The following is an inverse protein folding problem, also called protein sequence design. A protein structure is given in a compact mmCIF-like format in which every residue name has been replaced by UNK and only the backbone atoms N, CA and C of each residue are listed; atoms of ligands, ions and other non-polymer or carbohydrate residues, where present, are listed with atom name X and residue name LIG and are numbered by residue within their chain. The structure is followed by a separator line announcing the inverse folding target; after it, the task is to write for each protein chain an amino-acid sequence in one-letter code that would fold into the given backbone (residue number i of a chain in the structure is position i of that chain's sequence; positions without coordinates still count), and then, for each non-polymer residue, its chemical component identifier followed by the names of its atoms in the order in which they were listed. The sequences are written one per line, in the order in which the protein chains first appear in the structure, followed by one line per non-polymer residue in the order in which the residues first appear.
data_IF_326362905807
#
_entry.id   IF_326362905807
#
_cell.length_a   1.000
_cell.length_b   1.000
_cell.length_c   1.000
_cell.angle_alpha   90.00
_cell.angle_beta   90.00
_cell.angle_gamma   90.00
#
_symmetry.space_group_name_H-M   'P 1'
#
loop_
_entity.id
_entity.type
_entity.pdbx_description
1 polymer ?
#
# COMPACT_ATOMS: atom_id res chain seq x y z
N UNK A 1 10.95 10.51 -20.17
CA UNK A 1 9.27 11.14 -20.34
C UNK A 1 9.99 12.37 -20.41
N UNK A 2 10.93 13.30 -20.34
CA UNK A 2 10.47 14.28 -20.25
C UNK A 2 11.31 14.91 -21.64
N UNK A 3 13.01 13.88 -21.78
CA UNK A 3 13.38 14.24 -23.24
C UNK A 3 12.36 13.73 -24.39
N UNK A 4 11.39 12.67 -24.22
CA UNK A 4 10.67 12.12 -25.23
C UNK A 4 9.37 13.11 -25.93
N UNK A 5 9.10 14.09 -24.86
CA UNK A 5 7.95 15.06 -25.23
C UNK A 5 8.46 16.29 -25.77
N UNK A 6 10.10 16.41 -25.19
CA UNK A 6 10.93 17.75 -26.35
C UNK A 6 10.89 16.97 -27.75
N UNK A 7 11.25 15.59 -27.89
CA UNK A 7 11.05 15.21 -29.09
C UNK A 7 10.10 15.37 -29.94
N UNK A 8 8.76 14.78 -29.49
CA UNK A 8 7.88 14.72 -29.89
C UNK A 8 7.62 16.14 -30.45
N UNK A 9 7.73 17.28 -29.77
CA UNK A 9 7.36 18.58 -30.05
C UNK A 9 8.05 19.63 -31.04
N UNK A 10 9.51 18.55 -30.81
CA UNK A 10 10.35 18.97 -32.31
C UNK A 10 10.21 18.55 -33.28
N UNK A 11 9.88 17.34 -33.84
CA UNK A 11 9.35 16.72 -34.79
C UNK A 11 7.57 17.34 -35.30
N UNK A 12 7.19 17.58 -34.30
CA UNK A 12 5.50 18.45 -34.74
C UNK A 12 5.61 20.12 -35.32
N UNK A 13 6.65 20.44 -34.45
CA UNK A 13 7.17 21.74 -35.20
C UNK A 13 7.85 21.99 -36.44
N UNK A 14 8.94 21.21 -36.23
CA UNK A 14 9.93 21.03 -37.68
C UNK A 14 9.10 20.75 -38.84
N UNK A 15 8.00 19.81 -38.80
CA UNK A 15 6.97 19.00 -39.96
C UNK A 15 5.97 20.18 -40.52
N UNK A 16 5.93 21.02 -39.35
CA UNK A 16 4.79 22.14 -39.57
C UNK A 16 5.16 23.57 -39.76
N UNK A 17 6.64 24.03 -39.61
CA UNK A 17 6.99 25.33 -39.88
C UNK A 17 7.73 25.91 -40.84
N UNK A 18 8.29 26.13 -41.01
CA UNK A 18 9.31 26.71 -42.19
C UNK A 18 10.78 26.56 -41.78
N UNK A 19 11.35 25.57 -40.74
CA UNK A 19 12.27 25.09 -40.68
C UNK A 19 12.73 23.49 -41.37
N UNK A 20 13.41 23.67 -41.29
CA UNK A 20 14.48 22.47 -42.32
C UNK A 20 14.78 21.11 -41.87
N UNK A 21 15.10 21.78 -40.37
CA UNK A 21 15.52 20.13 -39.24
C UNK A 21 15.15 20.39 -37.89
N UNK A 22 14.97 19.56 -37.55
CA UNK A 22 14.74 19.54 -35.82
C UNK A 22 15.62 20.30 -35.05
N UNK A 23 16.81 20.19 -35.76
CA UNK A 23 18.25 20.95 -35.22
C UNK A 23 18.59 22.04 -35.24
N UNK A 24 17.52 22.52 -35.91
CA UNK A 24 17.14 24.38 -35.64
C UNK A 24 16.33 24.51 -34.45
N UNK A 25 15.98 23.64 -33.63
CA UNK A 25 15.53 23.55 -32.73
C UNK A 25 15.90 23.25 -31.31
N UNK A 26 16.72 24.35 -30.51
CA UNK A 26 17.01 24.65 -29.65
C UNK A 26 16.36 24.75 -28.09
N UNK A 27 17.01 23.74 -27.13
CA UNK A 27 16.31 23.32 -25.68
C UNK A 27 17.05 24.14 -24.70
N UNK A 28 17.86 24.88 -24.84
CA UNK A 28 18.65 25.58 -23.79
C UNK A 28 18.41 26.61 -23.09
N UNK A 29 18.90 27.25 -22.14
CA UNK A 29 18.58 28.67 -22.05
C UNK A 29 18.31 29.89 -23.14
N UNK A 30 16.79 30.35 -23.00
CA UNK A 30 16.48 31.56 -24.26
C UNK A 30 17.55 32.81 -24.58
N UNK A 31 18.94 32.75 -23.20
CA UNK A 31 19.76 33.78 -23.77
C UNK A 31 20.97 32.93 -24.32
N UNK A 32 21.01 31.90 -24.67
CA UNK A 32 22.52 31.34 -24.90
C UNK A 32 21.86 31.30 -26.42
N UNK A 33 22.08 32.36 -27.14
CA UNK A 33 22.15 32.85 -29.04
C UNK A 33 23.21 31.39 -29.53
N UNK A 34 22.73 30.85 -30.12
CA UNK A 34 23.68 29.81 -31.35
C UNK A 34 24.06 31.01 -31.85
N UNK A 35 25.64 30.90 -31.90
CA UNK A 35 26.62 32.11 -33.03
C UNK A 35 25.69 32.90 -34.02
N UNK A 36 25.98 34.20 -34.17
CA UNK A 36 25.50 34.91 -34.79
C UNK A 36 26.04 34.81 -36.35
N UNK A 37 24.97 34.14 -36.66
CA UNK A 37 24.51 33.71 -38.46
C UNK A 37 23.83 32.89 -38.41
N UNK A 38 23.38 32.00 -37.54
CA UNK A 38 22.78 30.63 -37.92
C UNK A 38 21.17 31.07 -38.19
N UNK A 39 20.79 30.30 -38.91
CA UNK A 39 19.40 30.95 -39.81
C UNK A 39 18.01 30.75 -38.58
N UNK A 40 16.93 31.07 -39.16
CA UNK A 40 15.77 30.79 -37.93
C UNK A 40 16.01 29.83 -37.49
N UNK A 41 15.75 30.02 -35.84
CA UNK A 41 15.73 28.66 -34.44
C UNK A 41 14.43 29.04 -34.29
N UNK A 42 14.02 27.75 -33.27
CA UNK A 42 13.40 27.69 -32.24
C UNK A 42 13.88 27.79 -30.56
N UNK A 43 13.50 27.99 -29.92
CA UNK A 43 14.08 28.03 -28.51
C UNK A 43 12.58 27.07 -27.65
N UNK A 44 12.99 26.07 -27.35
CA UNK A 44 11.84 25.25 -26.33
C UNK A 44 12.33 25.24 -25.05
N UNK A 45 12.45 25.85 -24.28
CA UNK A 45 12.95 25.91 -22.87
C UNK A 45 11.78 25.75 -21.64
N UNK A 46 11.68 24.68 -20.75
CA UNK A 46 11.42 23.82 -20.20
C UNK A 46 11.75 25.04 -18.67
N UNK A 47 10.34 25.45 -18.00
CA UNK A 47 10.54 26.65 -16.27
C UNK A 47 9.84 25.96 -15.55
N UNK A 48 9.34 24.76 -15.80
CA UNK A 48 8.83 24.13 -14.21
C UNK A 48 7.61 22.92 -14.71
N UNK A 49 7.70 22.85 -13.42
CA UNK A 49 7.87 20.77 -13.89
C UNK A 49 6.93 20.71 -12.55
N UNK A 50 5.27 20.46 -12.29
CA UNK A 50 4.70 20.14 -11.34
C UNK A 50 3.36 19.11 -11.24
N UNK A 51 3.16 18.23 -10.38
CA UNK A 51 2.29 17.26 -10.12
C UNK A 51 0.95 17.75 -10.61
N UNK A 52 0.65 17.05 -11.69
CA UNK A 52 -0.65 17.69 -12.45
C UNK A 52 -1.80 17.39 -11.86
N UNK A 53 -2.64 18.43 -11.01
CA UNK A 53 -4.00 18.24 -10.49
C UNK A 53 -5.39 17.86 -10.87
N UNK A 54 -5.02 17.27 -12.15
CA UNK A 54 -6.06 17.33 -13.62
C UNK A 54 -6.30 15.96 -14.08
N UNK A 55 -4.96 15.01 -13.42
CA UNK A 55 -5.02 13.37 -13.48
C UNK A 55 -5.04 12.73 -12.67
N UNK A 56 -5.67 12.77 -11.53
CA UNK A 56 -5.78 11.97 -10.03
C UNK A 56 -5.90 10.34 -10.04
N UNK A 57 -5.43 9.84 -11.21
CA UNK A 57 -5.40 8.48 -10.38
C UNK A 57 -4.43 7.72 -10.21
N UNK A 58 -4.00 7.93 -8.89
CA UNK A 58 -2.55 7.53 -8.04
C UNK A 58 -3.11 6.35 -6.93
N UNK A 59 -3.35 4.88 -8.02
CA UNK A 59 -3.64 4.07 -7.39
C UNK A 59 -2.53 3.07 -7.21
N UNK A 60 -2.05 2.64 -5.92
CA UNK A 60 -1.00 1.39 -5.85
C UNK A 60 -1.89 -0.03 -6.29
N UNK A 61 -1.14 -0.86 -7.37
CA UNK A 61 -1.32 -1.72 -8.46
C UNK A 61 -0.08 -2.66 -7.76
N UNK A 62 -1.20 -3.81 -7.28
CA UNK A 62 0.31 -5.16 -7.15
C UNK A 62 -0.03 -5.91 -8.51
N UNK A 63 0.69 -6.18 -8.92
CA UNK A 63 0.84 -7.21 -10.20
C UNK A 63 1.27 -8.67 -9.60
N UNK A 64 0.64 -9.77 -9.60
CA UNK A 64 1.14 -10.98 -8.97
C UNK A 64 0.79 -12.11 -10.43
N UNK A 65 2.55 -12.11 -10.72
CA UNK A 65 2.26 -13.48 -11.86
C UNK A 65 2.25 -14.60 -11.36
N UNK A 66 1.62 -15.39 -11.29
CA UNK A 66 0.66 -16.69 -11.15
C UNK A 66 1.74 -17.41 -11.72
N UNK A 67 3.10 -17.88 -11.95
CA UNK A 67 3.63 -18.51 -12.07
C UNK A 67 4.16 -20.03 -11.06
N UNK A 68 4.43 -21.04 -11.63
CA UNK A 68 4.29 -22.36 -10.50
C UNK A 68 6.00 -21.52 -9.25
N UNK A 69 6.73 -21.00 -9.65
CA UNK A 69 7.72 -20.49 -9.04
C UNK A 69 7.52 -19.12 -8.02
N UNK A 70 8.57 -19.46 -7.14
CA UNK A 70 8.27 -18.37 -5.76
C UNK A 70 8.93 -17.06 -6.71
N UNK A 71 8.18 -16.08 -6.66
CA UNK A 71 8.67 -14.96 -7.83
C UNK A 71 8.20 -13.83 -6.88
N UNK A 72 9.01 -12.68 -6.17
CA UNK A 72 8.61 -11.57 -5.81
C UNK A 72 7.22 -10.92 -6.62
N UNK A 73 5.92 -10.33 -5.86
CA UNK A 73 5.20 -9.31 -6.26
C UNK A 73 5.99 -8.15 -7.02
N UNK A 74 5.60 -7.69 -8.25
CA UNK A 74 6.18 -6.15 -8.47
C UNK A 74 4.79 -5.13 -7.80
N UNK A 75 5.12 -4.35 -6.58
CA UNK A 75 4.37 -3.07 -6.41
C UNK A 75 4.89 -2.03 -7.95
N UNK A 76 3.79 -2.03 -8.82
CA UNK A 76 3.54 -1.17 -10.01
C UNK A 76 2.61 0.22 -9.15
N UNK A 77 3.14 1.51 -9.22
CA UNK A 77 1.91 2.37 -9.13
C UNK A 77 1.51 3.18 -10.34
N UNK A 78 0.69 3.17 -10.49
CA UNK A 78 -0.02 3.89 -11.66
C UNK A 78 0.95 5.14 -12.15
N UNK A 79 0.92 5.41 -13.10
CA UNK A 79 1.74 6.53 -13.97
C UNK A 79 1.43 7.89 -13.08
N UNK A 80 2.08 8.71 -12.48
CA UNK A 80 2.10 10.03 -11.95
C UNK A 80 1.91 10.84 -13.16
N UNK A 81 1.27 11.85 -13.22
CA UNK A 81 0.92 12.78 -14.23
C UNK A 81 1.74 13.94 -13.99
N UNK A 82 2.24 14.87 -14.73
CA UNK A 82 3.05 16.37 -14.74
C UNK A 82 2.84 16.95 -15.77
N UNK A 83 2.47 18.13 -15.09
CA UNK A 83 2.17 19.57 -15.98
C UNK A 83 3.77 20.09 -15.83
N UNK A 84 4.22 19.92 -17.26
CA UNK A 84 5.40 20.26 -17.72
C UNK A 84 5.04 21.72 -18.50
N UNK A 85 5.63 22.93 -18.04
CA UNK A 85 5.66 24.57 -18.48
C UNK A 85 6.78 24.63 -19.47
N UNK A 86 6.27 25.02 -20.49
CA UNK A 86 7.66 25.59 -21.26
C UNK A 86 7.03 26.90 -22.22
N UNK A 87 8.43 27.52 -22.16
CA UNK A 87 8.25 28.35 -22.71
C UNK A 87 8.97 28.70 -24.50
N UNK A 88 8.42 28.64 -25.37
CA UNK A 88 8.71 28.90 -26.92
C UNK A 88 9.23 30.40 -27.14
N UNK A 89 10.29 30.46 -27.84
CA UNK A 89 10.67 31.75 -28.08
C UNK A 89 11.25 30.98 -29.88
N UNK A 90 11.37 32.61 -30.36
CA UNK A 90 12.12 32.28 -32.14
C UNK A 90 13.15 33.49 -32.11
N UNK A 91 14.07 33.33 -33.21
CA UNK A 91 14.96 34.15 -33.24
C UNK A 91 15.06 33.98 -35.34
N UNK A 92 15.55 34.94 -35.56
CA UNK A 92 15.27 34.99 -36.62
C UNK A 92 16.45 36.12 -37.00
N UNK A 93 16.63 36.58 -38.35
CA UNK A 93 17.54 38.05 -38.48
C UNK A 93 16.75 39.22 -38.53
N UNK A 94 15.53 39.39 -38.72
CA UNK A 94 14.62 40.41 -38.31
C UNK A 94 13.44 40.20 -37.90
N UNK A 95 13.20 41.09 -36.81
CA UNK A 95 12.16 40.74 -35.45
C UNK A 95 11.09 40.35 -36.39
N UNK A 96 10.41 40.72 -37.65
CA UNK A 96 9.11 40.57 -38.45
C UNK A 96 9.03 38.98 -38.92
N UNK A 97 10.53 38.63 -39.03
CA UNK A 97 10.61 37.14 -39.27
C UNK A 97 10.59 36.20 -38.00
N UNK A 98 11.15 36.92 -36.48
CA UNK A 98 10.79 36.67 -35.56
C UNK A 98 9.37 36.03 -35.14
N UNK A 99 8.71 37.32 -35.26
CA UNK A 99 6.98 36.97 -35.13
C UNK A 99 6.09 36.06 -36.17
N UNK A 100 7.31 36.33 -37.69
CA UNK A 100 6.12 35.05 -38.55
C UNK A 100 6.78 33.70 -38.04
N UNK A 101 7.57 33.22 -37.48
CA UNK A 101 8.08 31.78 -36.85
C UNK A 101 7.23 31.64 -35.35
N UNK A 102 6.92 32.35 -34.40
CA UNK A 102 6.29 32.55 -33.93
C UNK A 102 4.99 32.32 -34.34
N UNK A 103 4.31 32.88 -35.38
CA UNK A 103 2.97 32.71 -35.67
C UNK A 103 2.71 31.09 -36.34
N UNK A 104 3.83 30.80 -37.05
CA UNK A 104 3.80 29.70 -37.81
C UNK A 104 3.28 28.34 -36.90
N UNK A 105 4.40 28.52 -35.83
CA UNK A 105 4.39 27.33 -34.34
C UNK A 105 3.03 27.50 -33.94
N UNK A 106 2.36 28.89 -33.41
CA UNK A 106 1.09 29.08 -32.80
C UNK A 106 0.46 28.15 -33.83
N UNK A 107 0.26 28.26 -34.90
CA UNK A 107 -0.66 27.90 -35.91
C UNK A 107 -0.71 26.32 -35.99
N UNK A 108 0.39 25.67 -35.88
CA UNK A 108 1.04 24.44 -35.88
C UNK A 108 0.41 23.57 -34.61
N UNK A 109 0.73 24.24 -33.04
CA UNK A 109 0.43 23.75 -32.04
C UNK A 109 -1.40 24.09 -31.53
N UNK A 110 -1.85 24.98 -32.08
CA UNK A 110 -3.43 24.61 -31.90
C UNK A 110 -3.92 24.05 -32.86
N UNK A 111 -2.85 22.96 -33.36
CA UNK A 111 -3.86 21.95 -34.45
C UNK A 111 -3.28 20.78 -33.33
N UNK A 112 -2.60 20.92 -32.79
CA UNK A 112 -1.94 19.56 -32.19
C UNK A 112 -2.23 20.02 -30.28
N UNK A 113 -3.09 20.32 -30.22
CA UNK A 113 -3.37 20.46 -28.74
C UNK A 113 -4.07 19.38 -28.19
N UNK A 114 -4.29 18.56 -28.64
CA UNK A 114 -3.88 16.92 -27.84
C UNK A 114 -3.01 16.34 -29.45
N UNK A 115 -2.06 15.45 -28.13
CA UNK A 115 -0.77 15.26 -29.24
C UNK A 115 -1.54 13.54 -29.16
N UNK A 116 -2.29 13.35 -30.38
CA UNK A 116 -2.51 11.80 -31.13
C UNK A 116 -1.24 11.05 -30.41
N UNK A 117 -1.76 9.74 -29.98
CA UNK A 117 -0.38 8.47 -29.63
C UNK A 117 -0.11 8.30 -31.22
N UNK A 118 -0.49 8.20 -32.31
CA UNK A 118 0.23 8.40 -33.18
C UNK A 118 1.56 8.76 -34.05
N UNK A 119 1.43 9.89 -33.06
CA UNK A 119 2.61 11.22 -33.76
C UNK A 119 3.43 11.20 -32.26
N UNK A 120 3.26 10.54 -31.26
CA UNK A 120 4.05 9.99 -29.68
C UNK A 120 5.48 9.42 -30.51
N UNK A 121 6.17 9.33 -29.78
CA UNK A 121 7.61 8.50 -29.94
C UNK A 121 7.21 7.76 -29.07
N UNK A 122 7.99 6.53 -29.51
CA UNK A 122 7.16 4.96 -28.97
C UNK A 122 7.70 4.95 -27.11
N UNK A 123 8.53 5.48 -26.63
CA UNK A 123 8.37 5.37 -25.20
C UNK A 123 6.77 6.63 -24.39
N UNK A 124 6.58 7.41 -25.26
CA UNK A 124 5.32 7.92 -24.50
C UNK A 124 3.98 7.14 -24.94
N UNK A 125 3.94 5.74 -25.75
CA UNK A 125 2.74 5.09 -26.48
C UNK A 125 2.39 4.93 -25.06
N UNK A 126 1.17 3.73 -25.24
CA UNK A 126 0.67 2.96 -24.23
C UNK A 126 -0.29 4.09 -22.95
N UNK A 127 0.09 5.24 -22.75
CA UNK A 127 -0.71 6.45 -21.87
C UNK A 127 -1.61 7.03 -22.95
N UNK A 128 -2.03 6.76 -24.48
CA UNK A 128 -2.78 7.14 -24.64
C UNK A 128 -2.78 9.18 -25.03
N UNK A 129 -3.79 9.47 -26.13
CA UNK A 129 -3.74 10.88 -26.33
C UNK A 129 -3.06 12.08 -25.25
N UNK A 130 -1.87 12.58 -25.24
CA UNK A 130 -1.18 13.27 -24.38
C UNK A 130 -2.27 14.88 -24.13
N UNK A 131 -2.21 15.99 -23.78
CA UNK A 131 -2.57 17.07 -23.20
C UNK A 131 -1.93 18.27 -23.50
N UNK A 132 -1.98 18.77 -24.40
CA UNK A 132 -1.36 20.65 -24.47
C UNK A 132 -2.45 21.65 -24.20
N UNK A 133 -2.04 22.61 -23.29
CA UNK A 133 -2.59 23.62 -23.75
C UNK A 133 -1.29 24.89 -24.14
N UNK A 134 -2.08 25.88 -24.61
CA UNK A 134 -1.23 26.83 -25.67
C UNK A 134 -1.92 28.31 -25.11
N UNK A 135 -0.32 28.69 -24.71
CA UNK A 135 -1.05 30.26 -24.76
C UNK A 135 -1.93 30.67 -23.55
N UNK A 136 -2.23 30.04 -22.74
CA UNK A 136 -2.66 30.09 -21.79
C UNK A 136 -1.93 30.74 -20.49
N UNK A 137 -2.38 31.41 -19.39
CA UNK A 137 -1.61 32.37 -18.24
C UNK A 137 -0.49 30.72 -17.82
N UNK A 138 0.58 31.64 -17.87
CA UNK A 138 1.52 30.59 -17.02
C UNK A 138 0.92 31.05 -15.58
N UNK A 139 1.98 29.62 -14.70
CA UNK A 139 1.71 29.31 -13.26
C UNK A 139 2.76 31.01 -12.53
N UNK A 140 3.31 31.29 -13.29
CA UNK A 140 4.31 31.82 -13.09
C UNK A 140 4.11 33.22 -13.56
N UNK A 141 3.96 34.59 -12.64
CA UNK A 141 3.98 35.95 -13.43
C UNK A 141 5.13 36.06 -14.20
N UNK A 142 4.51 36.59 -15.53
CA UNK A 142 5.49 37.04 -16.79
C UNK A 142 6.67 37.74 -16.36
N UNK A 143 6.71 38.73 -15.86
CA UNK A 143 7.73 39.67 -15.48
C UNK A 143 9.14 39.26 -14.87
N UNK A 144 8.52 38.43 -13.65
CA UNK A 144 9.31 37.59 -12.96
C UNK A 144 9.93 36.63 -13.32
N UNK A 145 9.56 36.01 -14.08
CA UNK A 145 10.06 34.52 -15.31
C UNK A 145 11.22 35.37 -16.14
N UNK A 146 10.96 36.40 -17.19
CA UNK A 146 12.01 37.22 -17.54
C UNK A 146 13.23 37.87 -17.11
N UNK A 147 13.00 38.21 -16.09
CA UNK A 147 13.83 39.00 -15.14
C UNK A 147 14.37 37.44 -14.23
N UNK A 148 14.53 36.48 -14.04
CA UNK A 148 15.00 35.41 -13.35
C UNK A 148 15.54 34.69 -14.32
N UNK A 149 15.01 34.88 -15.84
CA UNK A 149 16.05 34.20 -17.02
C UNK A 149 17.47 35.19 -17.35
N UNK A 150 16.93 36.80 -17.06
CA UNK A 150 18.10 37.06 -17.09
C UNK A 150 18.42 37.91 -18.96
N UNK A 151 17.23 37.69 -19.31
CA UNK A 151 16.76 37.95 -20.81
C UNK A 151 15.98 38.98 -21.28
N UNK A 152 16.22 40.32 -21.58
CA UNK A 152 14.88 40.71 -22.23
C UNK A 152 13.53 40.60 -22.56
N UNK A 153 12.46 41.05 -21.98
CA UNK A 153 11.26 40.58 -22.82
C UNK A 153 11.22 40.38 -23.88
N UNK A 154 10.58 38.96 -24.39
CA UNK A 154 10.89 38.56 -25.73
C UNK A 154 9.19 38.40 -26.11
N UNK A 155 8.78 38.06 -27.09
CA UNK A 155 7.53 37.35 -27.53
C UNK A 155 7.84 36.17 -27.61
N UNK A 156 6.56 35.24 -26.75
CA UNK A 156 6.80 34.19 -26.87
C UNK A 156 5.51 33.52 -26.94
N UNK A 157 5.90 31.97 -26.53
CA UNK A 157 4.45 31.35 -26.45
C UNK A 157 4.56 30.43 -25.20
N UNK A 158 3.12 30.71 -24.54
CA UNK A 158 3.23 29.61 -22.91
C UNK A 158 2.92 28.37 -23.28
N UNK A 159 3.40 27.17 -23.17
CA UNK A 159 2.97 25.73 -23.30
C UNK A 159 2.69 24.92 -22.16
N UNK A 160 1.57 24.10 -21.73
CA UNK A 160 1.89 23.37 -20.87
C UNK A 160 1.47 21.99 -20.94
N UNK A 161 2.26 21.46 -21.39
CA UNK A 161 1.89 19.45 -21.72
C UNK A 161 1.92 18.85 -20.42
N UNK A 162 0.98 17.69 -20.33
CA UNK A 162 1.02 16.67 -19.07
C UNK A 162 1.30 15.43 -19.79
N UNK A 163 2.21 15.23 -19.12
CA UNK A 163 2.84 13.86 -19.52
C UNK A 163 3.16 12.84 -18.24
N UNK A 164 2.96 11.75 -18.44
CA UNK A 164 2.85 10.39 -17.52
C UNK A 164 4.57 10.54 -16.97
N UNK A 165 4.79 9.80 -15.65
CA UNK A 165 5.64 9.67 -15.26
C UNK A 165 5.91 8.40 -14.53
N UNK A 166 6.26 7.31 -15.00
CA UNK A 166 6.29 6.06 -14.28
C UNK A 166 7.25 5.84 -13.12
N UNK A 167 7.09 5.64 -11.62
CA UNK A 167 8.04 5.16 -10.96
C UNK A 167 8.74 3.99 -11.20
N UNK A 168 10.00 3.65 -10.60
CA UNK A 168 10.95 2.31 -11.16
C UNK A 168 10.12 1.06 -9.93
N UNK A 169 9.30 0.26 -10.75
CA UNK A 169 9.09 -0.74 -10.04
C UNK A 169 9.61 -1.22 -8.71
N UNK A 170 9.13 -1.38 -7.37
CA UNK A 170 10.00 -2.09 -6.38
C UNK A 170 9.17 -3.10 -6.13
N UNK A 171 10.44 -4.80 -5.87
CA UNK A 171 10.25 -5.49 -5.79
C UNK A 171 9.47 -5.58 -3.86
N UNK A 172 8.76 -6.28 -3.92
CA UNK A 172 8.10 -6.43 -2.47
C UNK A 172 8.01 -7.61 -2.23
N UNK A 173 8.79 -8.22 -1.06
CA UNK A 173 8.62 -9.95 -0.70
C UNK A 173 6.83 -10.29 -0.25
N UNK A 174 6.40 -11.08 -0.92
CA UNK A 174 5.11 -11.77 -0.38
C UNK A 174 4.65 -12.62 0.82
N UNK A 175 4.37 -11.99 1.67
CA UNK A 175 3.81 -13.04 3.03
C UNK A 175 3.17 -14.39 2.89
N UNK A 176 3.62 -15.04 2.59
CA UNK A 176 3.00 -16.47 2.08
C UNK A 176 2.33 -17.20 3.53
N UNK A 177 3.39 -17.41 4.42
CA UNK A 177 2.85 -17.71 5.65
C UNK A 177 3.30 -17.25 7.03
N UNK A 178 1.65 -17.38 7.85
CA UNK A 178 1.62 -16.48 9.43
C UNK A 178 2.18 -18.13 9.85
N UNK A 179 3.35 -18.26 10.75
CA UNK A 179 3.76 -19.18 11.86
C UNK A 179 2.84 -19.00 12.73
N UNK A 180 2.13 -19.22 13.50
CA UNK A 180 1.86 -19.38 14.77
C UNK A 180 2.27 -20.42 16.34
N UNK A 181 3.54 -19.82 16.86
CA UNK A 181 3.51 -20.59 17.89
C UNK A 181 2.91 -20.53 18.97
N UNK A 182 1.64 -21.39 19.58
CA UNK A 182 1.05 -21.66 21.10
C UNK A 182 2.16 -22.47 21.90
N UNK A 183 2.17 -21.52 22.61
CA UNK A 183 3.41 -22.45 23.89
C UNK A 183 2.00 -21.83 25.29
N UNK A 184 1.92 -22.84 25.47
CA UNK A 184 1.52 -23.45 27.18
C UNK A 184 2.47 -23.40 27.90
N UNK A 185 2.20 -22.09 28.77
CA UNK A 185 3.51 -21.89 30.05
C UNK A 185 3.52 -23.04 30.91
N UNK A 186 1.92 -23.53 31.38
CA UNK A 186 2.28 -24.89 32.25
C UNK A 186 3.36 -26.16 32.23
N UNK A 187 3.90 -26.07 31.29
CA UNK A 187 4.73 -27.43 30.94
C UNK A 187 6.23 -27.06 31.02
N UNK A 188 7.08 -27.28 32.34
CA UNK A 188 8.26 -27.28 32.63
C UNK A 188 9.10 -28.55 32.52
N UNK A 189 8.51 -28.66 30.85
CA UNK A 189 10.03 -29.99 31.02
C UNK A 189 9.23 -30.28 29.11
N UNK A 190 11.08 -30.23 28.71
CA UNK A 190 10.99 -29.77 27.17
C UNK A 190 11.09 -31.51 26.50
N UNK A 191 9.69 -32.62 26.45
CA UNK A 191 9.52 -33.35 25.56
C UNK A 191 8.57 -33.49 24.96
N UNK A 192 8.25 -32.76 23.65
CA UNK A 192 6.72 -32.39 23.27
C UNK A 192 6.16 -33.88 22.61
N UNK A 193 5.44 -34.57 23.53
CA UNK A 193 4.34 -35.59 22.90
C UNK A 193 2.86 -35.02 23.83
N UNK A 194 2.14 -33.47 22.46
CA UNK A 194 0.91 -33.50 23.35
C UNK A 194 -0.20 -34.39 23.41
N UNK A 195 0.01 -34.66 24.98
CA UNK A 195 -1.06 -35.58 25.67
C UNK A 195 -2.37 -34.53 25.98
N UNK A 196 -3.22 -33.75 24.83
CA UNK A 196 -4.25 -33.37 25.18
C UNK A 196 -5.11 -34.42 26.18
N UNK A 197 -5.46 -34.50 27.05
CA UNK A 197 -5.79 -34.91 28.02
C UNK A 197 -7.35 -34.07 28.41
N UNK A 198 -8.59 -34.36 27.87
CA UNK A 198 -9.78 -33.99 28.33
C UNK A 198 -9.75 -33.74 29.47
N UNK A 199 -10.35 -32.86 30.60
CA UNK A 199 -11.43 -32.19 30.96
C UNK A 199 -12.64 -33.17 31.33
N UNK A 200 -12.99 -34.38 32.06
CA UNK A 200 -14.24 -34.75 32.19
C UNK A 200 -15.36 -34.02 33.10
N UNK A 201 -14.85 -34.51 34.02
CA UNK A 201 -15.12 -33.53 34.99
C UNK A 201 -14.91 -32.31 35.83
N UNK A 202 -15.21 -31.35 35.94
CA UNK A 202 -14.46 -30.19 36.95
C UNK A 202 -15.35 -29.39 37.90
N UNK A 203 -14.68 -28.31 39.12
CA UNK A 203 -15.69 -28.39 40.19
C UNK A 203 -14.99 -27.47 41.07
N UNK A 204 -15.76 -26.90 42.05
CA UNK A 204 -15.49 -26.00 42.90
C UNK A 204 -16.06 -26.87 44.45
N UNK A 205 -15.41 -27.10 45.38
CA UNK A 205 -15.93 -27.23 46.70
C UNK A 205 -15.86 -25.86 48.01
N UNK A 206 -17.10 -26.30 48.52
CA UNK A 206 -16.77 -24.81 49.25
C UNK A 206 -17.68 -25.19 50.57
N UNK A 207 -17.49 -24.66 51.81
CA UNK A 207 -18.74 -24.69 53.07
C UNK A 207 -20.09 -24.18 52.78
N UNK A 208 -20.70 -24.76 52.68
CA UNK A 208 -22.38 -24.33 53.02
C UNK A 208 -23.11 -23.34 53.59
N UNK A 209 -21.85 -23.17 54.93
CA UNK A 209 -22.44 -22.02 56.03
C UNK A 209 -21.56 -20.76 55.27
N UNK A 210 -20.14 -20.48 54.92
CA UNK A 210 -19.47 -19.33 54.61
C UNK A 210 -19.51 -19.04 53.57
N UNK A 211 -19.29 -20.48 52.55
CA UNK A 211 -19.40 -19.75 51.31
C UNK A 211 -18.15 -19.97 51.15
N UNK A 212 -17.49 -19.97 51.49
CA UNK A 212 -15.29 -20.25 51.17
C UNK A 212 -15.30 -21.39 50.77
N UNK A 213 -13.99 -21.25 49.35
CA UNK A 213 -13.80 -22.65 49.00
C UNK A 213 -13.16 -23.65 50.37
N UNK A 214 -12.97 -24.85 50.18
CA UNK A 214 -12.61 -25.80 51.00
C UNK A 214 -11.05 -26.24 50.81
N UNK A 215 -10.08 -26.56 51.13
CA UNK A 215 -8.62 -26.66 50.65
C UNK A 215 -8.53 -27.89 51.08
N UNK A 216 -8.15 -29.09 50.13
CA UNK A 216 -7.54 -30.32 50.56
C UNK A 216 -8.86 -31.15 51.07
N UNK A 217 -10.03 -30.85 50.62
CA UNK A 217 -11.21 -31.94 49.96
C UNK A 217 -10.78 -32.39 49.34
N UNK A 218 -11.39 -34.19 49.88
CA UNK A 218 -10.99 -35.27 48.80
C UNK A 218 -12.21 -35.51 48.17
N UNK A 219 -11.78 -35.73 46.53
CA UNK A 219 -13.10 -36.08 45.98
C UNK A 219 -12.94 -36.68 45.01
N UNK A 220 -13.61 -38.40 45.35
CA UNK A 220 -13.06 -39.14 44.53
C UNK A 220 -14.38 -39.56 43.91
N UNK A 221 -13.66 -40.42 42.53
CA UNK A 221 -15.11 -40.94 41.52
C UNK A 221 -15.24 -42.21 41.93
N UNK A 222 -16.30 -42.85 42.39
CA UNK A 222 -17.07 -43.65 43.18
C UNK A 222 -17.08 -44.80 41.64
N UNK A 223 -16.18 -45.83 42.12
CA UNK A 223 -16.03 -46.72 40.93
C UNK A 223 -14.68 -47.12 40.52
N UNK A 224 -13.95 -46.07 40.32
CA UNK A 224 -12.44 -45.93 39.79
C UNK A 224 -11.63 -45.58 41.16
N UNK A 225 -9.76 -46.20 40.09
CA UNK A 225 -9.18 -45.52 41.66
C UNK A 225 -8.92 -43.76 41.72
N UNK A 226 -9.50 -43.05 40.97
CA UNK A 226 -9.52 -41.92 40.48
C UNK A 226 -9.58 -40.62 42.10
N UNK A 227 -8.76 -40.22 42.65
CA UNK A 227 -9.13 -39.56 43.75
C UNK A 227 -7.94 -38.18 43.59
N UNK A 228 -8.81 -36.91 44.45
CA UNK A 228 -7.94 -35.85 44.34
C UNK A 228 -8.33 -35.34 45.40
N UNK A 229 -7.25 -34.22 45.77
CA UNK A 229 -7.46 -33.19 46.69
C UNK A 229 -7.66 -32.09 46.12
N UNK A 230 -8.93 -30.81 46.49
CA UNK A 230 -8.94 -29.92 46.00
C UNK A 230 -7.97 -29.16 46.30
N UNK A 231 -7.75 -27.59 45.48
CA UNK A 231 -6.61 -26.83 45.38
C UNK A 231 -6.36 -25.69 46.84
N UNK A 232 -6.33 -24.95 46.81
CA UNK A 232 -6.45 -23.40 47.81
C UNK A 232 -7.69 -22.85 47.28
N UNK A 233 -8.15 -22.95 45.84
CA UNK A 233 -9.34 -21.95 45.62
C UNK A 233 -10.43 -23.12 45.77
N UNK A 234 -10.29 -23.84 46.12
CA UNK A 234 -11.41 -25.47 45.98
C UNK A 234 -11.79 -26.23 45.07
N UNK A 235 -10.84 -25.90 44.21
CA UNK A 235 -11.04 -26.37 42.64
C UNK A 235 -10.62 -27.97 42.53
N UNK A 236 -11.37 -28.55 41.76
CA UNK A 236 -10.97 -29.89 41.25
C UNK A 236 -11.31 -30.15 39.64
N UNK A 237 -10.45 -31.29 39.09
CA UNK A 237 -10.85 -31.73 38.22
C UNK A 237 -10.63 -33.30 38.09
N UNK A 238 -11.41 -34.05 36.57
CA UNK A 238 -10.82 -35.52 36.48
C UNK A 238 -10.87 -35.62 34.73
N UNK A 239 -9.96 -35.82 34.82
CA UNK A 239 -9.75 -36.41 33.24
C UNK A 239 -9.78 -37.67 32.58
N UNK A 240 -9.94 -38.01 31.52
CA UNK A 240 -9.96 -39.26 31.27
C UNK A 240 -10.94 -40.57 31.39
N UNK A 241 -11.87 -39.81 32.02
CA UNK A 241 -13.54 -40.52 31.91
C UNK A 241 -14.17 -41.03 30.97
N UNK A 242 -14.79 -42.31 30.42
CA UNK A 242 -15.21 -42.66 29.96
C UNK A 242 -16.51 -42.03 29.86
N UNK A 243 -17.44 -42.14 28.94
CA UNK A 243 -18.91 -41.55 28.18
C UNK A 243 -19.70 -41.88 29.47
N UNK A 244 -20.41 -41.22 30.09
CA UNK A 244 -21.15 -42.05 31.27
C UNK A 244 -21.70 -41.27 32.58
N UNK A 245 -22.37 -42.03 33.18
CA UNK A 245 -23.03 -41.39 34.92
C UNK A 245 -21.82 -42.05 35.89
N UNK A 246 -21.29 -40.67 36.55
CA UNK A 246 -20.59 -41.28 37.93
C UNK A 246 -21.10 -40.18 38.63
N UNK A 247 -20.46 -40.74 40.37
CA UNK A 247 -20.93 -40.29 41.59
C UNK A 247 -19.54 -40.04 41.53
N UNK A 248 -19.21 -38.63 42.27
CA UNK A 248 -18.15 -37.98 43.40
C UNK A 248 -18.83 -38.47 44.37
N UNK A 249 -17.58 -38.91 45.37
CA UNK A 249 -17.70 -38.82 47.05
C UNK A 249 -16.64 -37.48 47.24
N UNK A 250 -17.25 -36.83 47.95
CA UNK A 250 -17.05 -36.06 48.82
C UNK A 250 -16.35 -36.11 50.21
N UNK A 251 -14.92 -35.41 50.92
CA UNK A 251 -14.73 -35.72 52.04
C UNK A 251 -13.89 -34.70 52.65
N UNK A 252 -13.98 -34.56 53.93
CA UNK A 252 -13.55 -33.50 54.20
C UNK A 252 -13.27 -33.01 55.69
N UNK A 253 -12.21 -33.56 56.81
CA UNK A 253 -12.42 -33.22 58.34
C UNK A 253 -13.15 -31.71 58.22
N UNK A 254 -14.01 -32.54 59.15
CA UNK A 254 -15.22 -31.35 60.38
C UNK A 254 -16.57 -31.35 59.11
N UNK A 255 -16.39 -32.06 58.12
CA UNK A 255 -17.92 -32.11 57.20
C UNK A 255 -18.25 -33.27 57.07
N UNK A 256 -19.75 -32.99 56.77
CA UNK A 256 -20.20 -34.62 56.73
C UNK A 256 -19.76 -35.02 54.97
N UNK A 257 -19.98 -36.01 54.63
CA UNK A 257 -18.98 -36.88 53.49
C UNK A 257 -20.93 -36.62 52.69
N UNK A 258 -20.89 -36.02 51.06
CA UNK A 258 -21.21 -36.01 50.03
C UNK A 258 -21.14 -36.48 49.10
N UNK A 259 -22.20 -37.14 48.46
CA UNK A 259 -22.07 -37.96 47.20
C UNK A 259 -23.02 -37.17 45.91
N UNK A 260 -22.33 -36.37 44.83
CA UNK A 260 -22.86 -35.60 43.81
C UNK A 260 -22.71 -36.59 42.62
N UNK A 261 -23.82 -36.95 41.56
CA UNK A 261 -23.69 -37.25 39.98
C UNK A 261 -23.26 -35.88 38.95
N UNK A 262 -22.42 -36.59 38.69
CA UNK A 262 -22.19 -36.02 37.74
C UNK A 262 -22.10 -37.11 36.03
N UNK A 263 -22.70 -36.88 34.65
CA UNK A 263 -22.78 -36.76 33.50
C UNK A 263 -21.24 -36.45 32.99
N UNK A 264 -20.93 -37.08 32.31
CA UNK A 264 -19.74 -36.97 31.46
C UNK A 264 -20.05 -37.32 30.21
N UNK A 265 -20.61 -35.83 28.85
CA UNK A 265 -21.05 -36.30 27.60
C UNK A 265 -19.53 -36.24 26.42
N UNK A 266 -20.71 -35.75 25.44
CA UNK A 266 -19.85 -35.53 23.97
C UNK A 266 -19.70 -34.09 24.05
N UNK A 267 -20.44 -33.36 25.06
CA UNK A 267 -20.61 -32.09 24.15
C UNK A 267 -20.14 -30.77 25.22
N UNK A 268 -19.61 -30.97 26.32
CA UNK A 268 -18.36 -29.93 26.94
C UNK A 268 -17.52 -31.02 28.47
N UNK A 269 -16.69 -29.90 29.17
CA UNK A 269 -16.85 -30.47 30.50
C UNK A 269 -17.80 -30.77 31.83
N UNK A 270 -17.87 -31.56 32.58
CA UNK A 270 -19.15 -31.23 33.33
C UNK A 270 -18.85 -30.70 34.83
N UNK A 271 -19.26 -29.55 34.61
CA UNK A 271 -18.58 -28.51 35.86
C UNK A 271 -19.84 -28.61 37.15
N UNK A 272 -19.11 -28.86 38.51
CA UNK A 272 -19.98 -28.66 39.54
C UNK A 272 -20.20 -27.38 40.42
N UNK A 273 -20.52 -27.13 41.27
CA UNK A 273 -20.51 -26.42 42.42
C UNK A 273 -21.03 -27.36 43.56
N UNK A 274 -19.92 -27.66 44.32
CA UNK A 274 -20.53 -28.51 45.70
C UNK A 274 -20.50 -28.08 47.24
N UNK A 275 -21.54 -27.82 47.85
CA UNK A 275 -21.19 -26.90 49.45
C UNK A 275 -21.22 -28.57 50.14
N UNK A 276 -20.44 -28.59 50.94
CA UNK A 276 -20.47 -29.63 51.82
C UNK A 276 -20.76 -28.85 53.31
N UNK A 277 -21.63 -29.42 53.90
CA UNK A 277 -21.89 -29.04 55.20
C UNK A 277 -21.13 -29.42 56.93
N UNK A 278 -20.84 -28.26 57.67
CA UNK A 278 -19.88 -29.04 58.71
C UNK A 278 -20.26 -29.93 59.36
N UNK A 279 -20.08 -30.82 60.41
CA UNK A 279 -20.74 -31.92 60.86
C UNK A 279 -21.15 -30.60 62.80
#
# INVERSE_FOLDING_TARGET
MLIFVLQTLAEILAGGTSLTSTEQIDFSHPGNRREEGAGPTLNLYIFDIRESKQVQHSGRQVERKLTRALQPATVNWAPAWFDVSLLLTAWDRTALGEHHFISEALAVLLRHRTLEEEFLVPELRGYGNLNMTVALEPPIEIGSLWSALNVPLRSALYLTVTIPFEPQPTPVPLVWERIFNLRNQLSRDSDSLVLTRRVAIAGIVKSAVTNLPLVAAEVAVRGTDKSISTTKEGLFFFEDLHLGNYVLTLNHPGYLPQNVNALVDNQSNTFKEIFLTPE
#
